data_IF_895702385477
#
_entry.id   IF_895702385477
#
_cell.length_a   1.000
_cell.length_b   1.000
_cell.length_c   1.000
_cell.angle_alpha   90.00
_cell.angle_beta   90.00
_cell.angle_gamma   90.00
#
_symmetry.space_group_name_H-M   'P 1'
#
loop_
_entity.id
_entity.type
_entity.pdbx_description
1 polymer ?
#
# COMPACT_ATOMS: atom_id res chain seq x y z
N UNK A 1 19.57 -57.51 -68.70
CA UNK A 1 19.70 -57.04 -67.74
C UNK A 1 19.30 -55.43 -67.04
N UNK A 2 18.42 -55.86 -65.41
CA UNK A 2 17.79 -54.91 -65.03
C UNK A 2 18.31 -53.85 -64.38
N UNK A 3 17.32 -52.35 -64.88
CA UNK A 3 17.58 -51.20 -63.46
C UNK A 3 18.75 -51.07 -63.50
N UNK A 4 18.82 -49.42 -63.28
CA UNK A 4 19.10 -48.54 -62.41
C UNK A 4 18.46 -46.90 -63.13
N UNK A 5 17.18 -46.75 -62.63
CA UNK A 5 17.02 -44.83 -62.89
C UNK A 5 17.56 -44.41 -61.45
N UNK A 6 18.09 -43.44 -61.55
CA UNK A 6 18.55 -42.28 -60.34
C UNK A 6 17.14 -41.91 -60.12
N UNK A 7 16.91 -41.61 -58.73
CA UNK A 7 16.52 -40.51 -57.87
C UNK A 7 15.98 -38.64 -58.60
N UNK A 8 15.43 -38.09 -58.87
CA UNK A 8 15.65 -36.76 -58.89
C UNK A 8 15.12 -36.18 -57.26
N UNK A 9 15.90 -36.12 -56.18
CA UNK A 9 16.20 -35.26 -54.95
C UNK A 9 15.56 -33.69 -55.32
N UNK A 10 14.16 -34.00 -55.25
CA UNK A 10 14.14 -32.35 -54.78
C UNK A 10 14.12 -31.78 -53.36
N UNK A 11 14.90 -30.86 -53.50
CA UNK A 11 15.53 -30.23 -52.35
C UNK A 11 14.34 -29.18 -52.16
N UNK A 12 13.46 -29.22 -51.54
CA UNK A 12 12.53 -28.58 -51.25
C UNK A 12 13.00 -27.74 -49.78
N UNK A 13 13.28 -26.46 -49.87
CA UNK A 13 13.76 -25.35 -48.93
C UNK A 13 12.77 -25.42 -48.05
N UNK A 14 12.60 -26.50 -46.86
CA UNK A 14 11.91 -26.30 -45.93
C UNK A 14 12.20 -24.53 -44.98
N UNK A 15 11.49 -23.81 -45.69
CA UNK A 15 11.80 -22.31 -44.26
C UNK A 15 10.69 -22.76 -43.49
N UNK A 16 11.61 -22.74 -42.25
CA UNK A 16 11.04 -22.80 -41.11
C UNK A 16 9.90 -21.91 -40.59
N UNK A 17 8.54 -22.46 -40.98
CA UNK A 17 7.29 -21.81 -40.64
C UNK A 17 7.22 -21.67 -39.38
N UNK A 18 8.33 -21.94 -38.83
CA UNK A 18 7.83 -21.41 -36.94
C UNK A 18 8.43 -20.15 -36.49
N UNK A 19 9.61 -19.80 -37.25
CA UNK A 19 10.66 -19.02 -36.84
C UNK A 19 9.72 -17.72 -37.30
N UNK A 20 8.80 -17.24 -38.43
CA UNK A 20 7.94 -16.37 -38.93
C UNK A 20 6.86 -15.73 -37.83
N UNK A 21 6.38 -17.28 -37.50
CA UNK A 21 5.23 -17.21 -36.25
C UNK A 21 5.40 -16.72 -34.55
N UNK A 22 6.87 -17.15 -34.64
CA UNK A 22 7.55 -16.84 -32.89
C UNK A 22 8.10 -15.21 -33.73
N UNK A 23 8.46 -14.75 -34.06
CA UNK A 23 8.57 -13.16 -34.51
C UNK A 23 7.19 -12.45 -34.28
N UNK A 24 6.46 -13.24 -34.91
CA UNK A 24 5.09 -12.10 -34.83
C UNK A 24 4.47 -11.98 -33.63
N UNK A 25 4.73 -12.94 -32.80
CA UNK A 25 4.38 -13.49 -31.58
C UNK A 25 5.17 -12.62 -30.53
N UNK A 26 6.41 -12.54 -30.45
CA UNK A 26 7.30 -11.56 -29.65
C UNK A 26 7.02 -9.95 -30.29
N UNK A 27 6.54 -9.58 -31.80
CA UNK A 27 6.05 -8.11 -31.95
C UNK A 27 5.07 -8.11 -30.86
N UNK A 28 4.04 -9.27 -31.10
CA UNK A 28 2.56 -8.80 -30.86
C UNK A 28 2.56 -8.73 -29.05
N UNK A 29 3.56 -9.13 -28.45
CA UNK A 29 3.66 -8.90 -27.24
C UNK A 29 4.52 -7.66 -26.61
N UNK A 30 5.11 -7.53 -27.76
CA UNK A 30 6.07 -6.11 -27.41
C UNK A 30 4.77 -4.84 -27.45
N UNK A 31 4.34 -5.04 -28.58
CA UNK A 31 2.67 -3.99 -28.80
C UNK A 31 1.84 -3.94 -27.49
N UNK A 32 1.92 -4.82 -27.11
CA UNK A 32 0.87 -5.00 -26.26
C UNK A 32 1.35 -4.21 -24.51
N UNK A 33 3.08 -4.41 -24.37
CA UNK A 33 3.46 -4.13 -23.31
C UNK A 33 3.56 -2.66 -23.32
N UNK A 34 4.19 -2.03 -24.34
CA UNK A 34 3.95 -0.36 -24.44
C UNK A 34 2.49 -0.03 -24.74
N UNK A 35 1.50 -0.59 -25.36
CA UNK A 35 0.18 -0.10 -24.86
C UNK A 35 -0.66 0.07 -23.36
N UNK A 36 -0.33 -0.99 -22.49
CA UNK A 36 -0.59 -0.91 -20.71
C UNK A 36 0.99 0.39 -20.16
N UNK A 37 2.26 0.61 -20.56
CA UNK A 37 2.86 1.26 -20.03
C UNK A 37 2.71 2.54 -20.52
N UNK A 38 1.68 2.99 -21.70
CA UNK A 38 1.10 4.18 -21.98
C UNK A 38 0.17 4.64 -21.06
N UNK A 39 -0.71 3.51 -20.94
CA UNK A 39 -1.65 3.69 -20.30
C UNK A 39 -1.64 4.39 -18.48
N UNK A 40 -0.67 3.26 -17.85
CA UNK A 40 -0.29 3.34 -16.37
C UNK A 40 0.46 5.04 -16.31
N UNK A 41 1.44 5.04 -17.07
CA UNK A 41 1.93 6.63 -17.30
C UNK A 41 0.70 7.79 -16.55
N UNK A 42 0.16 7.59 -17.84
CA UNK A 42 -1.29 8.59 -18.26
C UNK A 42 -1.66 8.60 -17.05
N UNK A 43 -2.38 7.94 -16.23
CA UNK A 43 -2.99 7.38 -14.87
C UNK A 43 -2.45 8.00 -14.09
N UNK A 44 -1.26 7.74 -13.65
CA UNK A 44 -0.36 8.28 -12.94
C UNK A 44 -0.39 9.44 -12.18
N UNK A 45 -0.11 9.95 -13.72
CA UNK A 45 0.35 11.29 -13.98
C UNK A 45 -0.69 12.46 -13.51
N UNK A 46 -2.23 11.64 -14.16
CA UNK A 46 -3.65 12.39 -13.75
C UNK A 46 -4.10 12.61 -12.24
N UNK A 47 -3.53 11.05 -11.68
CA UNK A 47 -3.81 11.43 -10.34
C UNK A 47 -2.88 11.99 -9.64
N UNK A 48 -1.86 12.14 -9.70
CA UNK A 48 -0.46 13.19 -9.05
C UNK A 48 -1.31 14.28 -9.39
N UNK A 49 -1.29 14.61 -10.73
CA UNK A 49 -2.06 16.21 -10.65
C UNK A 49 -3.08 16.53 -10.32
N UNK A 50 -4.16 15.98 -10.16
CA UNK A 50 -5.15 16.03 -9.49
C UNK A 50 -5.18 16.08 -7.55
N UNK A 51 -4.28 15.07 -6.99
CA UNK A 51 -4.12 15.35 -5.97
C UNK A 51 -3.33 16.32 -5.03
N UNK A 52 -2.03 17.06 -5.87
CA UNK A 52 -1.52 18.07 -5.96
C UNK A 52 -2.03 19.21 -5.70
N UNK A 53 -2.99 19.30 -6.65
CA UNK A 53 -4.00 20.75 -6.39
C UNK A 53 -5.05 20.74 -5.66
N UNK A 54 -5.58 19.33 -5.18
CA UNK A 54 -6.30 19.62 -4.31
C UNK A 54 -5.87 19.98 -3.03
N UNK A 55 -4.95 19.23 -2.84
CA UNK A 55 -3.67 19.72 -1.54
C UNK A 55 -3.60 21.11 -1.94
N UNK A 56 -3.26 21.79 -2.74
CA UNK A 56 -3.04 23.16 -2.73
C UNK A 56 -3.75 24.22 -2.03
N UNK A 57 -5.59 23.87 -2.39
CA UNK A 57 -6.21 24.53 -2.11
C UNK A 57 -6.28 24.13 -0.30
N UNK A 58 -5.80 23.20 -0.23
CA UNK A 58 -5.28 23.13 1.86
C UNK A 58 -4.63 23.39 2.32
N UNK A 59 -3.52 23.32 1.59
CA UNK A 59 -2.22 23.56 2.54
C UNK A 59 -0.61 23.85 1.08
N UNK A 60 -0.08 24.89 1.06
CA UNK A 60 1.08 24.88 0.21
C UNK A 60 2.25 24.35 0.51
N UNK A 61 2.32 23.85 1.95
CA UNK A 61 3.59 23.14 2.10
C UNK A 61 2.99 20.88 2.01
N UNK A 62 1.70 21.13 2.10
CA UNK A 62 0.90 19.69 1.47
C UNK A 62 1.41 19.28 -0.50
N UNK A 63 1.32 20.01 -0.70
CA UNK A 63 1.03 20.32 -1.91
C UNK A 63 2.44 19.88 -2.73
N UNK A 64 3.22 20.83 -1.63
CA UNK A 64 4.76 20.40 -2.23
C UNK A 64 5.47 19.23 -2.19
N UNK A 65 4.72 18.88 -1.37
CA UNK A 65 5.36 17.35 -0.56
C UNK A 65 4.36 16.19 -1.64
N UNK A 66 3.35 16.63 -2.08
CA UNK A 66 2.70 15.95 -3.20
C UNK A 66 3.60 16.00 -4.95
N UNK A 67 3.53 16.77 -5.12
CA UNK A 67 4.60 16.87 -6.21
C UNK A 67 5.90 16.20 -6.28
N UNK A 68 6.89 16.81 -4.97
CA UNK A 68 7.68 16.65 -4.73
C UNK A 68 8.57 14.85 -4.38
N UNK A 69 6.92 14.28 -3.87
CA UNK A 69 7.25 12.86 -2.98
C UNK A 69 6.14 11.67 -3.60
N UNK A 70 5.11 12.52 -3.39
CA UNK A 70 4.21 11.95 -4.06
C UNK A 70 4.18 11.23 -5.11
N UNK A 71 3.92 12.16 -6.20
CA UNK A 71 3.61 11.87 -8.22
C UNK A 71 4.96 11.14 -8.40
N UNK A 72 6.15 11.39 -8.19
CA UNK A 72 7.57 10.32 -8.07
C UNK A 72 6.72 8.85 -7.90
N UNK A 73 6.11 8.57 -6.30
CA UNK A 73 5.73 7.41 -6.16
C UNK A 73 4.85 6.97 -6.81
N UNK A 74 3.55 8.01 -6.94
CA UNK A 74 2.66 6.81 -8.11
C UNK A 74 3.11 5.98 -9.59
N UNK A 75 3.90 7.56 -9.83
CA UNK A 75 4.67 6.56 -11.53
C UNK A 75 5.70 5.69 -11.47
N UNK A 76 6.06 5.75 -10.05
CA UNK A 76 7.47 4.52 -9.82
C UNK A 76 7.36 3.50 -9.82
N UNK A 77 8.42 2.68 -10.32
CA UNK A 77 8.64 1.24 -10.77
C UNK A 77 8.28 0.56 -9.44
N UNK A 78 8.11 0.83 -7.95
CA UNK A 78 7.50 0.24 -7.16
C UNK A 78 6.16 0.40 -6.76
N UNK A 79 5.37 0.82 -7.38
CA UNK A 79 3.90 0.86 -7.22
C UNK A 79 3.53 0.32 -8.18
N UNK A 80 2.71 -0.87 -8.42
CA UNK A 80 2.43 -2.00 -9.29
C UNK A 80 1.19 -1.03 -9.49
N UNK A 81 0.29 -1.44 -10.62
CA UNK A 81 -0.70 -0.79 -11.62
C UNK A 81 -2.02 -1.01 -10.83
N UNK A 82 -2.30 -2.17 -10.21
CA UNK A 82 -3.65 -2.60 -9.34
C UNK A 82 -3.58 -1.66 -8.02
N UNK A 83 -2.15 -0.94 -7.68
CA UNK A 83 -2.06 -0.41 -6.85
C UNK A 83 -2.20 0.95 -6.64
N UNK A 84 -2.23 1.43 -7.74
CA UNK A 84 -2.32 2.37 -8.46
C UNK A 84 -3.69 2.70 -8.58
N UNK A 85 -4.76 1.97 -9.26
CA UNK A 85 -6.42 1.69 -9.09
C UNK A 85 -6.56 1.78 -7.75
N UNK A 86 -6.29 1.30 -6.86
CA UNK A 86 -6.40 0.72 -5.52
C UNK A 86 -6.61 2.31 -5.01
N UNK A 87 -5.50 3.16 -5.30
CA UNK A 87 -5.51 4.09 -4.68
C UNK A 87 -6.38 5.46 -5.46
N UNK A 88 -6.58 5.43 -6.85
CA UNK A 88 -7.57 6.48 -7.18
C UNK A 88 -9.05 5.66 -6.64
N UNK A 89 -9.34 4.72 -6.66
CA UNK A 89 -10.63 4.43 -5.72
C UNK A 89 -11.15 4.42 -4.37
N UNK A 90 -10.15 4.25 -3.80
CA UNK A 90 -10.27 4.77 -2.06
C UNK A 90 -10.63 6.70 -2.38
N UNK A 91 -9.60 7.44 -2.85
CA UNK A 91 -9.46 8.91 -3.13
C UNK A 91 -10.87 9.63 -3.72
N UNK A 92 -11.75 8.46 -4.93
CA UNK A 92 -13.29 8.53 -5.56
C UNK A 92 -14.14 8.12 -4.07
N UNK A 93 -13.81 7.31 -3.37
CA UNK A 93 -15.00 7.08 -2.18
C UNK A 93 -14.70 8.03 -1.16
N UNK A 94 -13.60 8.04 -0.62
CA UNK A 94 -13.01 9.25 0.04
C UNK A 94 -13.80 10.95 -0.53
N UNK A 95 -13.83 11.37 -1.45
CA UNK A 95 -14.77 12.04 -2.06
C UNK A 95 -15.98 12.25 -1.85
N UNK A 96 -16.85 10.99 -2.04
CA UNK A 96 -17.91 10.35 -2.51
C UNK A 96 -18.95 10.70 -0.85
N UNK A 97 -17.65 10.23 0.14
CA UNK A 97 -17.97 10.31 1.59
C UNK A 97 -18.02 11.16 2.30
N UNK A 98 -17.58 12.66 1.36
CA UNK A 98 -16.98 13.88 2.29
C UNK A 98 -15.81 14.01 3.37
N UNK A 99 -14.92 12.84 2.89
CA UNK A 99 -13.78 12.56 4.03
C UNK A 99 -12.82 14.08 3.76
N UNK A 100 -12.37 14.70 4.86
CA UNK A 100 -11.87 15.76 4.71
C UNK A 100 -10.24 15.47 3.66
N UNK A 101 -9.93 15.97 3.01
CA UNK A 101 -8.52 16.49 1.91
C UNK A 101 -7.47 16.85 3.36
N UNK A 102 -7.21 17.89 4.21
CA UNK A 102 -6.93 18.00 5.08
C UNK A 102 -6.35 17.05 6.35
N UNK A 103 -7.09 16.08 6.27
CA UNK A 103 -7.01 15.45 7.55
C UNK A 103 -7.08 14.03 7.03
N UNK A 104 -8.33 13.80 6.43
CA UNK A 104 -8.18 12.25 6.29
C UNK A 104 -7.39 11.68 4.74
N UNK A 105 -7.58 12.16 3.58
CA UNK A 105 -7.08 11.84 2.66
C UNK A 105 -5.53 12.37 2.59
N UNK A 106 -5.10 13.03 3.03
CA UNK A 106 -3.81 13.51 3.64
C UNK A 106 -3.19 12.70 4.59
N UNK A 107 -3.49 12.28 5.21
CA UNK A 107 -3.06 11.06 6.39
C UNK A 107 -3.49 9.57 5.70
N UNK A 108 -4.37 9.44 4.45
CA UNK A 108 -4.40 7.69 3.75
C UNK A 108 -3.01 7.67 3.19
N UNK A 109 -2.33 9.28 2.20
CA UNK A 109 -1.84 9.09 1.09
C UNK A 109 -0.72 9.20 2.05
N UNK A 110 0.02 10.18 3.18
CA UNK A 110 0.95 9.56 4.03
C UNK A 110 1.34 7.77 4.34
N UNK A 111 0.14 7.08 4.76
CA UNK A 111 -0.01 6.27 4.94
C UNK A 111 0.33 5.13 3.34
N UNK A 112 -0.12 5.70 2.33
CA UNK A 112 0.46 4.92 0.63
C UNK A 112 1.81 4.78 1.22
N UNK A 113 2.47 6.12 1.30
CA UNK A 113 4.16 6.28 1.15
C UNK A 113 4.94 4.94 1.85
N UNK A 114 4.27 4.88 2.91
CA UNK A 114 4.76 3.94 3.76
C UNK A 114 4.60 2.43 3.60
N UNK A 115 3.29 2.51 2.87
CA UNK A 115 2.81 0.96 2.69
C UNK A 115 4.00 0.49 1.14
N UNK A 116 3.86 1.41 0.19
CA UNK A 116 4.87 0.96 -0.94
C UNK A 116 6.03 0.84 -0.35
N UNK A 117 6.88 2.25 0.21
CA UNK A 117 8.55 1.62 0.66
C UNK A 117 8.37 0.41 1.82
N UNK A 118 7.29 -0.46 2.00
CA UNK A 118 7.54 -1.45 2.99
C UNK A 118 7.48 -2.57 2.15
N UNK A 119 7.00 -2.47 1.01
CA UNK A 119 6.68 -3.42 -0.77
C UNK A 119 5.95 -4.85 0.32
N UNK A 120 4.84 -4.41 1.33
CA UNK A 120 4.32 -5.43 1.85
C UNK A 120 3.00 -6.01 1.58
N UNK A 121 2.49 -6.87 0.97
CA UNK A 121 1.27 -6.93 0.42
C UNK A 121 0.04 -7.56 1.23
N UNK A 122 0.61 -8.52 1.69
CA UNK A 122 -0.03 -8.88 2.85
C UNK A 122 -0.88 -7.19 3.42
N UNK A 123 -0.07 -6.35 4.22
CA UNK A 123 -0.35 -5.29 5.04
C UNK A 123 -1.19 -4.75 3.94
N UNK A 124 -0.70 -4.15 2.56
CA UNK A 124 -1.39 -3.16 1.66
C UNK A 124 -3.28 -3.81 2.09
N UNK A 125 -2.99 -4.68 1.46
CA UNK A 125 -4.32 -5.20 1.80
C UNK A 125 -5.32 -5.22 3.08
N UNK A 126 -4.60 -6.37 4.30
CA UNK A 126 -5.64 -5.91 5.57
C UNK A 126 -5.69 -4.99 6.09
N UNK A 127 -4.78 -3.16 5.66
CA UNK A 127 -4.74 -2.38 5.64
C UNK A 127 -6.27 -1.51 5.13
N UNK A 128 -6.21 -1.79 3.65
CA UNK A 128 -7.33 -1.19 3.12
C UNK A 128 -8.62 -1.99 3.21
N UNK A 129 -8.63 -3.21 3.63
CA UNK A 129 -9.75 -3.83 3.95
C UNK A 129 -10.45 -2.90 5.41
N UNK A 130 -9.45 -2.99 6.09
CA UNK A 130 -9.83 -1.44 7.18
C UNK A 130 -10.49 -0.77 6.91
N UNK A 131 -9.62 0.36 6.22
CA UNK A 131 -10.47 1.26 5.90
C UNK A 131 -11.51 1.66 5.06
N UNK A 132 -11.65 0.55 4.38
CA UNK A 132 -13.19 0.56 3.48
C UNK A 132 -14.41 0.03 4.44
N UNK A 133 -14.10 -1.19 5.89
CA UNK A 133 -15.03 -1.49 6.62
C UNK A 133 -15.45 -0.27 7.37
N UNK A 134 -14.19 0.56 7.84
CA UNK A 134 -14.44 2.03 8.46
C UNK A 134 -14.91 2.85 7.62
N UNK A 135 -15.15 2.96 5.89
CA UNK A 135 -15.49 3.40 5.50
C UNK A 135 -17.31 3.84 5.54
N UNK A 136 -17.42 2.28 5.25
CA UNK A 136 -18.41 1.72 4.78
C UNK A 136 -19.53 1.70 5.79
N UNK A 137 -18.79 1.19 7.14
CA UNK A 137 -19.80 1.53 8.13
C UNK A 137 -20.02 2.85 9.02
N UNK A 138 -21.09 3.80 9.37
CA UNK A 138 -22.04 4.69 9.53
C UNK A 138 -21.41 4.67 11.22
N UNK A 139 -21.14 3.70 12.07
CA UNK A 139 -20.58 3.83 13.49
C UNK A 139 -19.47 3.91 13.38
N UNK A 140 -18.28 2.93 12.64
CA UNK A 140 -17.15 3.33 12.15
C UNK A 140 -16.37 4.47 11.75
N UNK A 141 -17.35 4.84 10.44
CA UNK A 141 -16.81 6.36 10.08
C UNK A 141 -16.20 7.48 11.15
N UNK A 142 -17.09 7.43 12.44
CA UNK A 142 -16.35 7.99 12.86
C UNK A 142 -14.96 8.25 13.46
N UNK A 143 -14.36 7.23 13.90
CA UNK A 143 -12.88 6.27 14.41
C UNK A 143 -11.77 6.71 13.09
N UNK A 144 -12.74 6.62 11.68
CA UNK A 144 -11.54 6.43 10.52
C UNK A 144 -10.72 7.71 10.43
N UNK A 145 -10.89 8.84 10.64
CA UNK A 145 -9.90 10.09 11.04
C UNK A 145 -8.37 9.93 11.49
N UNK A 146 -9.14 9.27 13.00
CA UNK A 146 -8.13 9.10 14.08
C UNK A 146 -6.62 7.56 13.45
N UNK A 147 -7.75 7.04 13.07
CA UNK A 147 -7.16 5.64 12.18
C UNK A 147 -6.16 5.92 10.91
N UNK A 148 -6.34 6.80 10.68
CA UNK A 148 -5.59 7.44 8.92
C UNK A 148 -4.81 8.39 9.90
N UNK A 149 -5.13 9.43 10.54
CA UNK A 149 -3.87 9.92 11.33
C UNK A 149 -2.95 9.06 12.08
N UNK A 150 -3.20 8.09 12.53
CA UNK A 150 -2.27 7.38 13.34
C UNK A 150 -1.41 5.94 12.38
N UNK A 151 -2.09 5.93 11.20
CA UNK A 151 -1.33 4.86 10.16
C UNK A 151 0.29 4.92 9.59
N UNK A 152 -0.03 6.27 9.37
CA UNK A 152 2.18 6.61 9.01
C UNK A 152 2.77 6.16 9.62
N UNK A 153 2.60 6.54 11.00
CA UNK A 153 3.68 6.29 12.40
C UNK A 153 3.58 4.68 12.73
N UNK A 154 2.05 3.84 12.54
CA UNK A 154 1.82 2.18 12.67
C UNK A 154 2.61 2.07 11.80
N UNK A 155 2.84 2.37 10.25
CA UNK A 155 3.48 0.96 9.46
C UNK A 155 4.97 1.75 9.41
N UNK A 156 5.08 2.66 9.66
CA UNK A 156 6.55 3.24 9.42
C UNK A 156 7.15 2.60 10.82
N UNK A 157 7.00 2.85 11.82
CA UNK A 157 7.53 2.55 13.16
C UNK A 157 6.94 1.74 14.67
N UNK A 158 5.91 1.41 13.90
CA UNK A 158 4.78 0.69 14.87
C UNK A 158 4.37 1.63 15.90
N UNK A 159 4.70 2.73 16.17
CA UNK A 159 3.55 3.58 16.76
C UNK A 159 2.15 3.18 16.85
N UNK A 160 1.79 2.87 18.01
CA UNK A 160 0.53 2.34 18.58
C UNK A 160 -0.19 3.77 19.13
N UNK A 161 0.64 4.85 19.48
CA UNK A 161 0.14 5.88 20.18
C UNK A 161 1.26 6.97 20.26
N UNK A 162 0.92 8.42 19.65
CA UNK A 162 1.69 9.65 19.56
C UNK A 162 1.18 10.67 19.83
N UNK A 163 1.37 11.32 20.78
CA UNK A 163 0.91 12.98 21.14
C UNK A 163 2.66 13.60 21.15
N UNK A 164 2.38 14.86 21.78
CA UNK A 164 3.13 16.03 21.92
C UNK A 164 4.03 15.69 23.52
N UNK A 165 3.64 14.66 24.04
CA UNK A 165 3.70 14.47 26.03
C UNK A 165 4.17 13.20 25.59
N UNK A 166 4.38 12.40 24.30
CA UNK A 166 4.95 10.71 23.87
C UNK A 166 4.72 10.25 23.46
N UNK A 167 5.13 9.12 22.77
CA UNK A 167 4.75 8.05 22.20
C UNK A 167 4.96 6.30 22.50
N UNK A 168 3.60 5.53 22.44
CA UNK A 168 4.07 4.42 22.49
C UNK A 168 3.60 3.35 21.56
N UNK A 169 5.35 2.70 20.91
CA UNK A 169 5.75 1.64 19.57
C UNK A 169 6.03 0.61 20.49
N UNK A 170 5.79 -0.18 19.38
CA UNK A 170 5.89 -1.85 19.05
C UNK A 170 7.00 -2.18 19.29
N UNK A 171 7.90 -3.07 19.45
CA UNK A 171 9.50 -3.85 18.85
C UNK A 171 9.04 -5.14 19.43
N UNK A 172 9.85 -6.08 18.70
CA UNK A 172 10.49 -7.29 18.40
C UNK A 172 8.90 -7.83 17.91
N UNK A 173 8.16 -7.81 17.89
CA UNK A 173 6.74 -8.43 16.91
C UNK A 173 6.25 -7.56 16.32
N UNK A 174 5.39 -8.28 15.01
CA UNK A 174 4.29 -7.31 14.31
C UNK A 174 2.94 -7.18 14.54
N UNK A 175 2.27 -6.62 14.12
CA UNK A 175 1.02 -6.27 14.02
C UNK A 175 0.09 -7.38 13.17
N UNK A 176 -0.86 -7.56 13.39
CA UNK A 176 -1.94 -7.83 12.40
C UNK A 176 -3.07 -6.72 12.72
N UNK A 177 -3.59 -6.50 11.00
CA UNK A 177 -4.72 -5.90 11.10
C UNK A 177 -5.84 -6.76 10.80
N UNK A 178 -7.60 -7.31 11.23
CA UNK A 178 -8.24 -7.64 10.63
C UNK A 178 -9.70 -6.92 10.74
N UNK A 179 -10.63 -7.72 10.17
CA UNK A 179 -12.06 -7.17 10.46
C UNK A 179 -13.13 -8.32 10.42
N UNK A 180 -12.50 -8.82 12.06
CA UNK A 180 -13.81 -10.37 11.86
C UNK A 180 -15.34 -9.91 12.30
N UNK A 181 -15.03 -9.19 13.43
CA UNK A 181 -16.53 -8.64 14.10
C UNK A 181 -16.26 -7.35 13.79
N UNK A 182 -14.95 -6.73 14.19
CA UNK A 182 -14.77 -5.15 14.13
C UNK A 182 -13.28 -5.08 13.73
N UNK A 183 -13.12 -3.73 13.28
CA UNK A 183 -11.68 -3.73 12.79
C UNK A 183 -10.85 -3.40 14.12
N UNK A 184 -10.28 -4.22 14.02
CA UNK A 184 -9.07 -4.15 15.12
C UNK A 184 -7.60 -4.48 14.67
N UNK A 185 -6.17 -4.38 15.58
CA UNK A 185 -5.09 -4.57 15.67
C UNK A 185 -4.36 -5.59 16.42
N UNK A 186 -3.96 -6.54 16.42
CA UNK A 186 -3.91 -7.47 17.13
C UNK A 186 -2.13 -7.64 17.50
N UNK A 187 -1.58 -7.91 18.64
CA UNK A 187 -0.01 -8.62 18.75
C UNK A 187 0.10 -9.07 19.31
N UNK A 188 1.17 -10.13 19.32
CA UNK A 188 1.49 -10.93 20.68
C UNK A 188 3.32 -11.16 21.13
N UNK A 189 3.24 -11.12 22.15
CA UNK A 189 4.55 -11.37 22.86
C UNK A 189 5.67 -10.10 22.25
N UNK A 190 5.41 -9.13 22.67
CA UNK A 190 6.63 -7.71 21.93
C UNK A 190 6.74 -7.27 23.03
N UNK A 191 8.07 -6.10 22.47
CA UNK A 191 7.97 -4.71 23.64
C UNK A 191 7.65 -4.07 23.38
N UNK A 192 6.76 -3.35 24.44
CA UNK A 192 6.05 -2.00 24.18
C UNK A 192 6.85 -1.12 24.82
N UNK A 193 7.29 -0.18 24.04
CA UNK A 193 8.15 1.19 24.67
C UNK A 193 7.41 2.23 24.45
N UNK A 194 7.34 3.15 25.70
CA UNK A 194 6.80 3.86 25.98
C UNK A 194 7.80 5.53 26.30
N UNK A 195 8.07 5.87 25.17
CA UNK A 195 8.93 7.67 25.61
C UNK A 195 8.21 8.89 25.86
N UNK A 196 8.60 9.57 26.67
CA UNK A 196 8.60 11.42 26.68
C UNK A 196 9.40 11.86 27.60
N UNK A 197 9.52 12.99 27.10
CA UNK A 197 10.06 14.51 27.97
C UNK A 197 11.61 13.36 28.12
N UNK A 198 12.53 12.58 27.32
CA UNK A 198 13.82 12.20 27.67
C UNK A 198 13.36 10.78 28.56
N UNK A 199 12.49 10.39 29.13
CA UNK A 199 12.27 9.07 29.89
C UNK A 199 11.28 8.27 29.01
N UNK A 200 12.19 7.04 29.65
CA UNK A 200 12.02 6.17 29.05
C UNK A 200 11.06 4.68 29.34
N UNK A 201 10.23 3.77 29.14
CA UNK A 201 9.61 3.09 30.01
C UNK A 201 9.70 1.56 28.92
N UNK A 202 9.83 0.36 29.62
CA UNK A 202 10.15 -0.70 28.76
C UNK A 202 9.22 -1.68 29.49
N UNK A 203 7.80 -2.20 28.56
CA UNK A 203 7.32 -3.60 28.90
C UNK A 203 7.73 -4.80 28.17
N UNK A 204 7.84 -5.60 28.37
CA UNK A 204 8.45 -6.74 27.90
C UNK A 204 6.85 -7.88 27.85
N UNK A 205 7.36 -8.71 26.87
CA UNK A 205 6.12 -9.75 26.95
C UNK A 205 4.77 -9.35 26.57
N UNK A 206 4.40 -8.27 26.49
CA UNK A 206 3.25 -7.51 25.99
C UNK A 206 2.31 -8.44 24.75
N UNK A 207 0.84 -8.33 25.25
CA UNK A 207 0.36 -9.06 23.87
C UNK A 207 -0.69 -7.85 24.19
N UNK A 208 -1.36 -7.80 22.77
CA UNK A 208 -2.33 -6.60 22.41
C UNK A 208 -3.52 -6.30 21.83
N UNK A 209 -4.60 -6.34 22.12
CA UNK A 209 -5.72 -5.63 20.79
C UNK A 209 -6.25 -4.16 21.10
N UNK A 210 -6.43 -4.07 19.98
CA UNK A 210 -7.18 -2.62 19.42
C UNK A 210 -7.66 -2.51 18.86
N UNK A 211 -8.86 -2.47 20.06
CA UNK A 211 -10.32 -1.92 18.79
C UNK A 211 -10.15 -0.33 18.01
N UNK A 212 -10.10 -0.64 16.86
CA UNK A 212 -9.62 0.80 16.32
C UNK A 212 -11.13 1.24 15.82
N UNK A 213 -12.12 0.87 16.15
CA UNK A 213 -13.34 1.92 16.33
C UNK A 213 -13.86 2.62 17.56
N UNK A 214 -13.63 2.35 18.87
CA UNK A 214 -13.18 2.33 20.12
C UNK A 214 -12.45 3.50 20.86
N UNK A 215 -11.10 3.25 19.92
CA UNK A 215 -10.01 4.07 20.69
C UNK A 215 -9.49 3.23 22.03
N UNK A 216 -9.46 1.97 22.24
CA UNK A 216 -9.23 1.16 23.15
C UNK A 216 -7.95 0.25 23.45
N UNK A 217 -7.32 0.29 23.70
CA UNK A 217 -6.17 -1.22 23.49
C UNK A 217 -5.91 -1.49 24.38
N UNK A 218 -6.47 -2.95 24.88
CA UNK A 218 -6.31 -3.97 25.78
C UNK A 218 -4.89 -4.56 25.87
N UNK A 219 -4.14 -4.46 26.90
CA UNK A 219 -2.82 -5.09 27.07
C UNK A 219 -2.93 -6.23 28.41
N UNK A 220 -2.51 -7.20 27.76
CA UNK A 220 -2.12 -8.43 28.49
C UNK A 220 -0.86 -9.00 28.77
N UNK A 221 -0.46 -9.87 29.30
CA UNK A 221 0.87 -10.35 30.39
C UNK A 221 1.79 -8.87 30.24
N UNK A 222 3.18 -8.52 29.87
CA UNK A 222 3.71 -7.62 30.29
C UNK A 222 4.88 -7.45 31.55
N UNK A 223 5.72 -7.45 31.77
CA UNK A 223 6.91 -7.45 32.61
C UNK A 223 7.94 -6.21 32.70
N UNK A 224 7.91 -5.31 33.72
CA UNK A 224 8.62 -4.28 34.04
C UNK A 224 9.89 -4.89 33.85
N UNK A 225 10.91 -4.42 33.37
CA UNK A 225 12.75 -5.15 33.27
C UNK A 225 13.60 -4.42 34.65
N UNK A 226 13.29 -4.80 36.03
CA UNK A 226 13.70 -4.40 36.82
C UNK A 226 15.67 -4.69 37.16
N UNK A 227 15.98 -3.51 36.65
CA UNK A 227 17.57 -3.40 36.01
C UNK A 227 18.14 -2.29 36.33
#
# INVERSE_FOLDING_TARGET
MRCYQKPIISTAKMFPRHVGAFVLLVIALIVTAMGTAQTYQANCEALGEQLQRELEETSGSDAKWAKKTLSPLLCGPDLRSSQLDTIALFCNEFQKKRVSMSKGVLNYLLTIEQLVRRNDSELWHTWHNVVDAMLQNKKWKKSLASFLKISPGLIREQILFGAPSGIWRLEDTAFQLNVDSIPQLTFQNGRLIGEAKGDRIEVLRTSGVWNLTKDRLQLSGGKLPWT
#
